data_IF_725617749067
#
_entry.id   IF_725617749067
#
_cell.length_a   1.000
_cell.length_b   1.000
_cell.length_c   1.000
_cell.angle_alpha   90.00
_cell.angle_beta   90.00
_cell.angle_gamma   90.00
#
_symmetry.space_group_name_H-M   'P 1'
#
loop_
_entity.id
_entity.type
_entity.pdbx_description
1 polymer ?
#
# COMPACT_ATOMS: atom_id res chain seq x y z
N UNK A 1 20.07 41.81 21.36
CA UNK A 1 20.15 42.31 20.28
C UNK A 1 21.70 42.54 19.52
N UNK A 2 22.11 41.57 18.67
CA UNK A 2 23.36 41.79 18.37
C UNK A 2 23.05 43.08 17.41
N UNK A 3 24.23 44.04 17.58
CA UNK A 3 24.60 45.25 16.64
C UNK A 3 24.68 44.28 15.61
N UNK A 4 24.28 44.75 14.64
CA UNK A 4 24.71 44.40 13.11
C UNK A 4 26.02 45.70 12.79
N UNK A 5 26.92 44.76 12.66
CA UNK A 5 28.14 46.08 12.22
C UNK A 5 27.88 46.11 10.48
N UNK A 6 27.10 47.95 10.77
CA UNK A 6 26.90 48.46 9.44
C UNK A 6 28.20 48.60 8.49
N UNK A 7 28.93 47.64 8.02
CA UNK A 7 30.18 47.96 6.99
C UNK A 7 29.74 48.91 6.27
N UNK A 8 30.26 49.86 6.14
CA UNK A 8 30.40 51.27 5.61
C UNK A 8 30.05 50.29 3.97
N UNK A 9 29.19 50.94 3.36
CA UNK A 9 29.04 50.67 1.34
C UNK A 9 29.57 51.11 0.80
N UNK A 10 30.87 50.95 0.95
CA UNK A 10 32.19 51.53 -0.12
C UNK A 10 31.60 51.01 -1.54
N UNK A 11 31.41 51.38 -2.67
CA UNK A 11 31.28 51.40 -4.09
C UNK A 11 31.99 49.99 -4.63
N UNK A 12 31.64 49.48 -5.55
CA UNK A 12 32.05 48.39 -6.51
C UNK A 12 34.18 49.14 -6.89
N UNK A 13 33.34 50.39 -7.03
CA UNK A 13 34.86 50.90 -7.57
C UNK A 13 36.03 51.22 -6.64
N UNK A 14 35.31 51.16 -5.28
CA UNK A 14 36.60 52.03 -4.29
C UNK A 14 37.04 50.47 -4.13
N UNK A 15 36.71 49.34 -4.63
CA UNK A 15 37.37 48.09 -4.38
C UNK A 15 38.65 47.82 -5.76
N UNK A 16 38.29 48.50 -6.68
CA UNK A 16 39.04 47.76 -7.68
C UNK A 16 40.14 48.65 -7.88
N UNK A 17 40.25 49.58 -6.96
CA UNK A 17 41.55 49.79 -6.52
C UNK A 17 42.64 50.18 -5.67
N UNK A 18 42.32 48.86 -4.67
CA UNK A 18 43.14 48.86 -3.77
C UNK A 18 44.22 47.92 -3.77
N UNK A 19 45.33 48.52 -3.98
CA UNK A 19 46.79 47.73 -3.73
C UNK A 19 46.82 46.97 -3.05
N UNK A 20 46.68 45.39 -3.48
CA UNK A 20 46.75 44.19 -2.18
C UNK A 20 48.25 44.62 -1.58
N UNK A 21 48.52 44.29 -1.13
CA UNK A 21 50.14 44.20 -0.33
C UNK A 21 50.46 42.56 -0.25
N UNK A 22 51.34 42.60 -1.15
CA UNK A 22 51.82 41.33 -1.13
C UNK A 22 53.12 40.98 -0.97
N UNK A 23 53.83 39.72 -0.70
CA UNK A 23 55.10 39.46 0.17
C UNK A 23 55.83 38.70 -1.48
N UNK A 24 57.45 38.70 -1.36
CA UNK A 24 58.20 38.70 -2.82
C UNK A 24 57.85 37.36 -3.31
N UNK A 25 56.74 36.82 -2.43
CA UNK A 25 56.25 35.04 -2.75
C UNK A 25 54.73 35.46 -3.40
N UNK A 26 54.33 36.54 -3.69
CA UNK A 26 53.29 36.88 -3.86
C UNK A 26 52.16 36.00 -3.10
N UNK A 27 52.64 36.00 -1.59
CA UNK A 27 51.30 36.12 -0.27
C UNK A 27 50.82 37.83 -0.09
N UNK A 28 49.34 37.41 0.29
CA UNK A 28 48.85 38.60 0.79
C UNK A 28 49.18 38.96 2.23
N UNK A 29 49.62 39.85 2.55
CA UNK A 29 50.39 40.66 3.74
C UNK A 29 49.46 41.05 4.83
N UNK A 30 48.38 39.72 4.93
CA UNK A 30 47.56 39.84 6.37
C UNK A 30 47.57 41.06 7.70
N UNK A 31 48.36 40.95 8.00
CA UNK A 31 48.72 42.20 9.03
C UNK A 31 48.18 43.41 9.03
N UNK A 32 49.30 44.11 7.57
CA UNK A 32 49.10 45.57 6.94
C UNK A 32 47.74 45.54 6.83
N UNK A 33 47.22 44.52 5.64
CA UNK A 33 45.62 44.79 5.93
C UNK A 33 44.59 45.21 7.10
N UNK A 34 45.37 43.74 8.20
CA UNK A 34 44.54 44.69 9.81
C UNK A 34 44.40 45.71 10.28
N UNK A 35 45.89 46.08 10.23
CA UNK A 35 46.47 47.67 10.47
C UNK A 35 45.87 48.40 9.81
N UNK A 36 45.16 48.69 8.47
CA UNK A 36 44.26 48.97 7.55
C UNK A 36 42.72 49.25 7.50
N UNK A 37 42.02 48.12 8.28
CA UNK A 37 40.55 47.84 8.82
C UNK A 37 40.19 47.28 7.06
N UNK A 38 41.36 46.69 6.18
CA UNK A 38 40.70 46.41 5.09
C UNK A 38 40.22 45.09 4.43
N UNK A 39 40.58 44.35 5.83
CA UNK A 39 40.24 42.43 5.59
C UNK A 39 39.48 42.07 4.98
N UNK A 40 38.53 42.51 5.22
CA UNK A 40 36.93 42.05 5.35
C UNK A 40 36.45 42.33 3.74
N UNK A 41 36.83 43.55 3.08
CA UNK A 41 37.27 44.11 1.85
C UNK A 41 37.74 43.39 0.90
N UNK A 42 39.18 42.84 1.24
CA UNK A 42 39.68 42.55 0.40
C UNK A 42 39.58 40.90 0.27
N UNK A 43 39.16 40.01 1.26
CA UNK A 43 38.61 38.87 1.07
C UNK A 43 37.09 38.71 0.19
N UNK A 44 36.37 39.79 0.79
CA UNK A 44 35.27 40.03 -0.48
C UNK A 44 35.61 39.88 -1.83
N UNK A 45 36.20 40.99 -2.45
CA UNK A 45 36.96 41.25 -3.82
C UNK A 45 36.97 40.34 -4.28
N UNK A 46 38.25 39.62 -3.84
CA UNK A 46 39.08 38.33 -3.85
C UNK A 46 38.23 36.74 -3.78
N UNK A 47 37.14 37.06 -2.98
CA UNK A 47 35.84 35.54 -3.07
C UNK A 47 35.07 35.91 -4.40
N UNK A 48 34.74 37.17 -4.62
CA UNK A 48 33.70 37.84 -5.79
C UNK A 48 34.76 37.38 -6.70
N UNK A 49 36.16 37.82 -7.27
CA UNK A 49 36.81 37.48 -8.16
C UNK A 49 37.00 36.01 -8.47
N UNK A 50 37.12 35.20 -7.85
CA UNK A 50 36.85 33.65 -7.82
C UNK A 50 35.67 33.03 -8.31
N UNK A 51 34.50 33.55 -7.52
CA UNK A 51 33.15 33.26 -7.76
C UNK A 51 32.79 33.60 -9.73
N UNK A 52 33.19 34.77 -9.93
CA UNK A 52 33.37 35.33 -11.54
C UNK A 52 33.88 34.19 -12.58
N UNK A 53 34.88 33.89 -12.22
CA UNK A 53 35.41 32.80 -13.04
C UNK A 53 34.78 31.38 -12.56
N UNK A 54 33.55 31.47 -12.39
CA UNK A 54 32.74 30.17 -12.39
C UNK A 54 32.96 29.17 -11.25
N UNK A 55 34.08 29.60 -10.64
CA UNK A 55 34.32 28.48 -9.24
C UNK A 55 33.78 28.87 -7.98
N UNK A 56 33.17 27.24 -7.45
CA UNK A 56 32.20 27.23 -6.29
C UNK A 56 33.27 27.78 -4.91
N UNK A 57 32.64 28.89 -3.94
CA UNK A 57 33.47 29.15 -3.47
C UNK A 57 33.07 27.88 -1.90
N UNK A 58 34.59 27.07 -2.52
CA UNK A 58 34.76 26.00 -1.41
C UNK A 58 35.88 25.63 -0.78
N UNK A 59 35.98 25.12 0.10
CA UNK A 59 37.46 25.25 1.09
C UNK A 59 38.82 23.76 -0.50
N UNK A 60 37.75 23.42 -1.11
CA UNK A 60 38.34 22.24 -1.41
C UNK A 60 38.65 23.01 -3.19
N UNK A 61 37.97 23.77 -3.54
CA UNK A 61 38.18 24.40 -4.54
C UNK A 61 39.11 25.60 -4.77
N UNK A 62 39.46 26.23 -3.21
CA UNK A 62 40.29 27.04 -2.77
C UNK A 62 41.74 26.82 -2.70
N UNK A 63 41.92 25.34 -2.09
CA UNK A 63 43.06 24.80 -2.05
C UNK A 63 43.84 24.45 -3.26
N UNK A 64 42.68 23.48 -4.46
CA UNK A 64 43.33 22.95 -5.89
C UNK A 64 43.78 24.43 -6.74
N UNK A 65 42.27 25.81 -6.61
CA UNK A 65 43.24 26.60 -7.40
C UNK A 65 44.51 27.30 -6.80
N UNK A 66 45.13 26.98 -5.75
CA UNK A 66 46.35 27.54 -5.40
C UNK A 66 45.94 28.81 -4.12
N UNK A 67 44.55 29.21 -3.75
CA UNK A 67 44.16 30.13 -3.37
C UNK A 67 44.31 30.19 -1.93
N UNK A 68 45.11 29.50 -1.25
CA UNK A 68 45.64 29.26 0.19
C UNK A 68 45.80 30.50 0.91
N UNK A 69 45.94 31.83 0.72
CA UNK A 69 45.63 32.87 0.99
C UNK A 69 44.39 33.69 1.07
N UNK A 70 43.83 33.59 0.55
CA UNK A 70 42.47 33.69 0.54
C UNK A 70 41.53 33.01 1.24
N UNK A 71 41.82 31.45 1.34
CA UNK A 71 41.77 30.29 2.18
C UNK A 71 41.68 31.10 3.75
N UNK A 72 42.71 30.84 4.37
CA UNK A 72 43.55 31.79 5.22
C UNK A 72 42.52 33.50 6.00
N UNK A 73 42.45 33.98 5.08
CA UNK A 73 41.69 35.15 4.80
C UNK A 73 40.35 34.71 5.33
N UNK A 74 39.73 34.40 4.49
CA UNK A 74 38.53 33.70 4.73
C UNK A 74 37.82 32.88 6.60
N UNK A 75 38.60 32.31 7.01
CA UNK A 75 38.80 30.98 8.11
C UNK A 75 39.41 32.01 8.82
N UNK A 76 39.80 33.18 9.35
CA UNK A 76 40.99 33.96 10.39
C UNK A 76 40.36 35.14 10.73
N UNK A 77 39.70 36.16 9.41
CA UNK A 77 39.73 37.26 9.07
C UNK A 77 38.54 38.28 8.83
N UNK A 78 37.57 36.71 8.02
CA UNK A 78 36.33 37.18 8.08
C UNK A 78 35.16 36.67 8.95
N UNK A 79 34.38 38.20 9.39
CA UNK A 79 33.54 37.53 10.58
C UNK A 79 32.64 36.28 10.01
N UNK A 80 31.76 35.41 10.47
CA UNK A 80 31.19 34.13 10.21
C UNK A 80 31.97 33.23 9.26
N UNK A 81 33.27 33.37 8.92
CA UNK A 81 34.03 32.66 7.88
C UNK A 81 33.38 32.22 6.48
N UNK A 82 33.34 31.11 6.13
CA UNK A 82 32.64 30.65 4.90
C UNK A 82 31.23 31.20 4.81
N UNK A 83 30.54 30.68 6.14
CA UNK A 83 29.32 31.10 5.92
C UNK A 83 28.85 31.93 5.86
N UNK A 84 29.61 33.13 6.43
CA UNK A 84 29.34 34.35 6.72
C UNK A 84 29.41 34.99 5.07
N UNK A 85 30.55 35.25 4.75
CA UNK A 85 31.18 35.36 3.30
C UNK A 85 30.00 35.14 2.47
N UNK A 86 29.55 33.44 2.37
CA UNK A 86 28.83 32.99 1.03
C UNK A 86 27.49 33.86 1.51
N UNK A 87 26.67 34.43 2.47
CA UNK A 87 25.45 35.00 3.05
C UNK A 87 25.83 36.49 2.30
N UNK A 88 26.91 36.92 2.16
CA UNK A 88 27.12 38.65 2.10
C UNK A 88 27.76 38.63 0.71
N UNK A 89 27.88 37.69 -0.15
CA UNK A 89 28.07 37.44 -1.55
C UNK A 89 26.66 36.75 -2.24
N UNK A 90 25.71 36.63 -1.52
CA UNK A 90 24.15 36.37 -2.18
C UNK A 90 24.52 34.67 -2.60
N UNK A 91 26.02 33.99 -2.00
CA UNK A 91 25.73 32.82 -2.77
C UNK A 91 25.02 31.69 -1.72
N UNK A 92 24.54 30.62 -2.19
CA UNK A 92 23.93 29.45 -1.33
C UNK A 92 25.26 28.63 -0.56
N UNK A 93 25.23 29.08 0.68
CA UNK A 93 25.54 28.07 1.50
C UNK A 93 25.16 26.98 2.13
N UNK A 94 25.61 26.01 1.67
CA UNK A 94 25.49 24.70 2.31
C UNK A 94 25.64 24.44 3.90
N UNK A 95 25.91 25.43 4.69
CA UNK A 95 26.54 25.44 6.20
C UNK A 95 26.34 27.02 6.93
N UNK A 96 24.84 26.62 7.41
CA UNK A 96 24.45 27.35 7.81
C UNK A 96 25.10 27.96 9.11
N UNK A 97 25.52 29.45 9.75
CA UNK A 97 26.35 29.77 10.66
C UNK A 97 25.91 29.17 11.95
N UNK A 98 26.80 29.18 12.82
CA UNK A 98 26.43 28.51 14.01
C UNK A 98 25.19 29.11 15.00
N UNK A 99 24.46 28.53 16.27
CA UNK A 99 23.02 29.20 16.75
C UNK A 99 22.00 29.19 15.14
N UNK A 100 22.23 28.80 14.24
CA UNK A 100 20.82 29.29 13.04
C UNK A 100 19.89 28.21 13.06
N UNK A 101 20.24 26.98 13.62
CA UNK A 101 19.36 25.90 13.76
C UNK A 101 18.82 26.09 15.40
N UNK A 102 18.77 26.80 15.90
CA UNK A 102 18.23 27.19 17.15
C UNK A 102 17.03 27.99 17.48
N UNK A 103 16.48 28.71 16.40
CA UNK A 103 15.31 29.63 16.43
C UNK A 103 14.86 28.60 15.49
N UNK A 104 13.82 28.63 15.89
CA UNK A 104 12.37 27.43 15.01
C UNK A 104 11.37 27.85 13.91
N UNK A 105 12.18 29.64 13.96
CA UNK A 105 10.77 29.79 12.57
C UNK A 105 12.08 29.94 11.67
N UNK A 106 13.60 29.74 12.00
CA UNK A 106 14.67 29.56 10.29
C UNK A 106 14.23 27.59 10.50
N UNK A 107 14.41 26.90 11.37
CA UNK A 107 14.02 25.64 10.87
C UNK A 107 12.78 25.69 9.57
N UNK A 108 11.19 26.29 10.27
CA UNK A 108 10.00 26.21 9.63
C UNK A 108 10.42 27.29 7.82
N UNK A 109 10.95 28.42 8.37
CA UNK A 109 11.46 29.13 6.56
C UNK A 109 12.25 28.17 6.10
N UNK A 110 12.89 27.16 6.26
CA UNK A 110 13.75 26.31 5.22
C UNK A 110 12.73 25.01 4.75
N UNK A 111 12.18 24.29 5.95
CA UNK A 111 11.15 23.14 5.74
C UNK A 111 10.21 23.72 4.71
N UNK A 112 10.10 24.89 4.65
CA UNK A 112 8.86 25.87 3.36
C UNK A 112 9.49 25.95 2.33
N UNK A 113 10.99 26.32 1.89
CA UNK A 113 11.64 26.53 0.86
C UNK A 113 11.88 25.02 0.16
N UNK A 114 12.20 24.14 1.17
CA UNK A 114 12.02 22.86 0.51
C UNK A 114 11.06 21.94 0.31
N UNK A 115 9.79 22.77 0.75
CA UNK A 115 8.31 21.94 0.57
C UNK A 115 8.06 23.13 -1.49
N UNK A 116 8.09 24.27 -1.08
CA UNK A 116 7.72 24.99 -1.95
C UNK A 116 9.39 24.14 -3.06
N UNK A 117 10.63 23.87 -3.37
CA UNK A 117 11.11 23.32 -4.02
C UNK A 117 10.67 21.89 -4.50
N UNK A 118 9.86 21.40 -4.08
CA UNK A 118 9.55 19.97 -4.39
C UNK A 118 10.00 18.66 -3.47
N UNK A 119 10.97 18.69 -2.61
CA UNK A 119 11.13 18.40 -1.59
C UNK A 119 10.82 17.54 -0.90
N UNK A 120 11.17 16.18 -1.20
CA UNK A 120 10.19 14.97 -0.41
C UNK A 120 11.28 15.27 0.96
N UNK A 121 10.18 16.18 1.84
CA UNK A 121 10.71 15.75 3.65
C UNK A 121 10.27 14.62 4.31
N UNK A 122 10.54 13.73 3.67
CA UNK A 122 11.46 12.23 4.42
C UNK A 122 12.78 12.05 5.00
N UNK A 123 13.28 12.05 6.39
CA UNK A 123 14.62 11.90 6.23
C UNK A 123 15.67 11.25 5.73
N UNK A 124 15.31 10.59 5.01
CA UNK A 124 16.15 9.68 4.16
C UNK A 124 16.37 10.52 2.87
N UNK A 125 15.51 11.21 2.21
CA UNK A 125 15.41 11.46 1.02
C UNK A 125 16.79 13.23 1.27
N UNK A 126 16.10 13.70 2.32
CA UNK A 126 16.65 14.84 2.80
C UNK A 126 18.64 14.85 2.96
N UNK A 127 18.88 13.90 3.96
CA UNK A 127 20.37 12.84 3.97
C UNK A 127 21.08 13.10 2.86
N UNK A 128 20.08 12.19 1.82
CA UNK A 128 20.62 11.79 0.21
C UNK A 128 21.22 13.09 -0.83
N UNK A 129 20.18 13.97 -0.43
CA UNK A 129 20.06 15.53 -0.89
C UNK A 129 21.23 16.23 -0.12
N UNK A 130 22.01 15.95 1.00
CA UNK A 130 23.57 16.62 1.87
C UNK A 130 22.38 17.47 2.47
N UNK A 131 21.15 17.33 2.88
CA UNK A 131 20.39 18.11 4.01
C UNK A 131 20.73 17.64 5.17
N UNK A 132 21.95 16.66 5.60
CA UNK A 132 21.60 16.19 7.20
C UNK A 132 21.84 17.15 8.28
N UNK A 133 22.51 18.39 8.06
CA UNK A 133 22.65 19.37 9.07
C UNK A 133 21.12 19.97 9.60
N UNK A 134 20.06 20.10 8.24
CA UNK A 134 18.74 20.13 8.59
C UNK A 134 17.75 19.15 9.27
N UNK A 135 18.07 18.08 9.04
CA UNK A 135 17.60 16.87 9.59
C UNK A 135 17.78 16.81 11.15
N UNK A 136 19.22 17.07 11.51
CA UNK A 136 20.13 17.13 12.51
C UNK A 136 18.94 18.35 13.64
N UNK A 137 19.20 19.54 12.62
CA UNK A 137 18.23 20.11 13.58
C UNK A 137 16.92 20.16 14.52
N UNK A 138 16.40 19.37 12.82
CA UNK A 138 15.19 19.16 13.24
C UNK A 138 14.55 18.47 14.72
N UNK A 139 15.59 17.66 14.32
CA UNK A 139 15.37 16.19 15.13
C UNK A 139 15.66 16.53 16.83
N UNK A 140 16.83 18.07 16.93
CA UNK A 140 17.62 18.36 18.44
C UNK A 140 16.43 19.63 19.07
N UNK A 141 16.57 20.31 17.99
CA UNK A 141 15.56 21.42 18.23
C UNK A 141 13.94 21.74 17.65
N UNK A 142 13.25 21.24 17.11
CA UNK A 142 12.04 21.13 16.73
C UNK A 142 11.07 20.43 17.59
N UNK A 143 10.06 20.84 18.18
CA UNK A 143 9.03 19.75 18.95
C UNK A 143 8.45 18.78 17.77
N UNK A 144 8.57 17.61 18.62
CA UNK A 144 7.84 16.19 17.71
C UNK A 144 8.83 16.06 16.40
N UNK A 145 10.08 16.74 16.32
CA UNK A 145 10.75 16.59 15.40
C UNK A 145 10.68 16.85 14.10
N UNK A 146 10.46 15.96 13.07
CA UNK A 146 10.17 15.82 11.71
C UNK A 146 8.35 15.67 11.64
N UNK A 147 8.05 15.07 12.22
CA UNK A 147 5.94 14.91 12.73
C UNK A 147 5.82 16.32 13.15
N UNK A 148 6.45 17.31 13.80
CA UNK A 148 6.19 18.03 14.12
C UNK A 148 6.03 19.20 13.26
N UNK A 149 7.23 19.16 12.58
CA UNK A 149 7.19 19.74 11.31
C UNK A 149 6.51 19.71 9.80
N UNK A 150 6.17 18.53 9.80
CA UNK A 150 5.22 18.43 8.79
C UNK A 150 3.84 18.95 9.08
N UNK A 151 3.53 18.38 10.51
CA UNK A 151 1.94 19.19 11.10
C UNK A 151 1.92 20.60 10.38
N UNK A 152 2.95 21.34 10.77
CA UNK A 152 3.22 22.64 10.90
C UNK A 152 2.82 23.55 9.78
N UNK A 153 3.61 22.86 8.71
CA UNK A 153 3.48 22.63 7.60
C UNK A 153 2.36 22.09 6.56
N UNK A 154 1.38 21.98 7.22
CA UNK A 154 0.49 21.43 7.01
C UNK A 154 0.88 20.08 5.55
N UNK A 155 1.47 19.48 5.87
CA UNK A 155 1.88 17.80 5.09
C UNK A 155 1.50 17.24 5.92
N UNK A 156 1.03 15.46 5.04
CA UNK A 156 0.66 14.77 5.73
C UNK A 156 1.96 13.99 6.37
N UNK A 157 1.33 13.65 7.42
CA UNK A 157 2.13 12.86 8.56
C UNK A 157 2.68 11.32 8.17
N UNK A 158 3.80 10.81 7.84
CA UNK A 158 4.24 9.75 7.20
C UNK A 158 4.52 8.92 8.62
N UNK A 159 4.51 9.41 9.83
CA UNK A 159 4.89 8.71 11.24
C UNK A 159 4.18 9.03 12.05
N UNK A 160 3.45 8.35 12.80
CA UNK A 160 3.14 8.40 13.98
C UNK A 160 3.78 8.85 15.11
N UNK A 161 3.78 9.78 15.87
CA UNK A 161 4.90 9.79 16.84
C UNK A 161 4.72 8.46 18.12
N UNK A 162 5.84 8.07 18.60
CA UNK A 162 6.02 7.77 19.57
C UNK A 162 4.82 6.92 20.09
N UNK A 163 4.84 7.85 21.00
CA UNK A 163 3.23 7.55 22.36
C UNK A 163 1.74 7.57 21.69
N UNK A 164 1.56 8.03 20.51
CA UNK A 164 0.22 8.12 19.75
C UNK A 164 -0.52 6.62 19.82
N UNK A 165 -0.08 5.57 19.44
CA UNK A 165 -0.65 3.84 20.26
C UNK A 165 -0.80 3.56 21.22
N UNK A 166 -1.72 4.30 21.69
CA UNK A 166 -2.43 4.01 22.85
C UNK A 166 -4.15 3.59 22.63
N UNK A 167 -4.25 2.40 23.89
CA UNK A 167 -5.53 1.77 23.57
C UNK A 167 -6.68 2.26 23.04
N UNK A 168 -7.22 3.43 23.73
CA UNK A 168 -7.89 4.28 22.84
C UNK A 168 -8.03 4.91 21.98
N UNK A 169 -6.44 4.93 20.87
CA UNK A 169 -6.49 5.52 19.83
C UNK A 169 -5.83 4.19 18.75
N UNK A 170 -6.30 3.25 19.30
CA UNK A 170 -6.21 1.91 18.52
C UNK A 170 -7.43 1.66 18.50
N UNK A 171 -8.23 1.81 19.47
CA UNK A 171 -9.45 1.65 19.64
C UNK A 171 -10.29 2.56 18.05
N UNK A 172 -10.49 4.02 18.45
CA UNK A 172 -10.88 5.10 17.47
C UNK A 172 -10.03 4.95 16.49
N UNK A 173 -8.74 4.40 16.15
CA UNK A 173 -8.45 3.91 14.24
C UNK A 173 -9.16 2.98 13.87
N UNK A 174 -9.20 2.02 15.10
CA UNK A 174 -10.19 0.84 13.94
C UNK A 174 -11.05 0.60 13.98
N UNK A 175 -12.18 1.52 14.94
CA UNK A 175 -13.28 1.51 14.83
C UNK A 175 -13.84 2.68 13.00
N UNK A 176 -12.88 3.76 13.07
CA UNK A 176 -12.79 4.45 11.73
C UNK A 176 -12.31 3.45 10.35
N UNK A 177 -11.06 2.64 10.82
CA UNK A 177 -10.71 1.55 9.74
C UNK A 177 -12.52 0.37 9.43
N UNK A 178 -13.26 0.72 10.58
CA UNK A 178 -14.04 -0.75 10.32
C UNK A 178 -15.32 -0.10 10.23
N UNK A 179 -15.98 1.18 9.68
CA UNK A 179 -16.77 2.16 9.63
C UNK A 179 -16.74 2.74 7.40
N UNK A 180 -15.25 2.25 7.54
CA UNK A 180 -15.03 2.69 6.21
C UNK A 180 -15.18 1.32 5.27
N UNK A 181 -14.39 0.42 5.73
CA UNK A 181 -14.09 -1.38 4.79
C UNK A 181 -15.62 -2.00 5.47
N UNK A 182 -16.39 -2.12 6.37
CA UNK A 182 -17.26 -3.08 6.90
C UNK A 182 -16.78 -3.64 7.93
N UNK A 183 -15.72 -4.12 7.87
CA UNK A 183 -15.02 -5.33 8.13
C UNK A 183 -14.07 -5.01 8.85
N UNK A 184 -13.19 -5.57 10.13
CA UNK A 184 -11.81 -5.22 10.35
C UNK A 184 -11.21 -6.80 10.40
N UNK A 185 -10.22 -7.16 9.85
CA UNK A 185 -9.21 -8.25 10.12
C UNK A 185 -7.61 -7.61 9.02
N UNK A 186 -6.40 -9.02 10.01
CA UNK A 186 -5.54 -8.34 9.25
C UNK A 186 -4.84 -8.31 8.48
N UNK A 187 -5.25 -9.08 7.46
CA UNK A 187 -5.16 -8.77 6.16
C UNK A 187 -5.93 -7.84 5.38
N UNK A 188 -7.18 -7.12 5.74
CA UNK A 188 -7.36 -6.13 5.14
C UNK A 188 -6.59 -5.09 6.10
N UNK A 189 -6.46 -5.28 6.77
CA UNK A 189 -5.32 -3.85 7.59
C UNK A 189 -3.89 -3.86 6.95
N UNK A 190 -3.44 -4.89 6.33
CA UNK A 190 -2.14 -4.99 5.15
C UNK A 190 -2.84 -4.50 4.07
N UNK A 191 -3.74 -5.32 3.49
CA UNK A 191 -4.13 -4.63 1.99
C UNK A 191 -4.18 -2.90 1.93
N UNK A 192 -5.01 -2.39 3.21
CA UNK A 192 -5.03 -1.06 3.10
C UNK A 192 -3.72 0.11 3.59
N UNK A 193 -2.94 -0.90 3.68
CA UNK A 193 -1.57 -0.63 4.10
C UNK A 193 -1.52 0.59 5.37
N UNK A 194 -2.17 -0.27 6.33
CA UNK A 194 -2.66 0.17 7.97
C UNK A 194 -1.62 -0.69 8.46
N UNK A 195 -0.17 -1.06 7.80
CA UNK A 195 0.16 -1.55 9.02
C UNK A 195 0.85 -1.45 10.12
N UNK A 196 0.89 0.03 10.46
CA UNK A 196 0.98 1.13 11.64
C UNK A 196 0.10 0.59 12.60
N UNK A 197 -1.10 0.49 12.24
CA UNK A 197 -2.14 -0.19 13.23
C UNK A 197 -2.04 -1.35 13.79
N UNK A 198 -1.75 -2.20 12.41
CA UNK A 198 -2.05 -3.81 12.68
C UNK A 198 -0.81 -3.57 13.76
N UNK A 199 0.33 -3.30 13.71
CA UNK A 199 1.37 -3.72 14.77
C UNK A 199 0.90 -3.08 16.29
N UNK A 200 0.18 -1.75 16.19
CA UNK A 200 -0.11 -1.16 17.38
C UNK A 200 -1.07 -2.70 17.98
N UNK A 201 -2.41 -2.52 17.00
CA UNK A 201 -3.01 -3.95 17.64
C UNK A 201 -2.55 -5.09 18.48
N UNK A 202 -1.33 -5.72 17.69
CA UNK A 202 -0.40 -6.95 18.38
C UNK A 202 0.15 -7.02 19.82
N UNK A 203 0.81 -5.05 19.37
CA UNK A 203 1.51 -4.96 20.40
C UNK A 203 0.45 -4.54 22.26
N UNK A 204 -0.65 -3.98 21.80
CA UNK A 204 -1.23 -3.12 23.23
C UNK A 204 -2.78 -3.88 23.47
N UNK A 205 -2.85 -5.11 22.93
CA UNK A 205 -3.83 -5.81 22.48
C UNK A 205 -3.18 -7.60 22.86
N UNK A 206 -3.57 -8.10 24.13
CA UNK A 206 -2.76 -9.19 24.28
C UNK A 206 -3.51 -10.61 23.61
N UNK A 207 -4.54 -10.72 23.01
CA UNK A 207 -5.14 -11.57 21.61
C UNK A 207 -5.45 -10.82 20.40
N UNK A 208 -4.59 -10.13 20.36
CA UNK A 208 -4.55 -9.35 18.88
C UNK A 208 -6.18 -8.94 18.52
N UNK A 209 -6.18 -8.73 17.12
CA UNK A 209 -7.08 -8.80 16.71
C UNK A 209 -8.55 -9.14 17.06
N UNK A 210 -8.26 -10.73 17.38
CA UNK A 210 -9.29 -10.56 18.33
C UNK A 210 -10.20 -10.59 19.30
N UNK A 211 -9.13 -9.60 20.61
CA UNK A 211 -9.86 -9.19 21.44
C UNK A 211 -10.12 -7.79 21.41
N UNK A 212 -9.50 -6.90 20.14
CA UNK A 212 -9.62 -5.73 19.44
C UNK A 212 -11.46 -5.88 18.78
N UNK A 213 -11.58 -7.46 18.30
CA UNK A 213 -13.11 -7.45 17.72
C UNK A 213 -14.26 -7.26 19.08
N UNK A 214 -13.78 -8.07 20.35
CA UNK A 214 -14.27 -8.37 21.41
C UNK A 214 -14.76 -6.86 21.80
N UNK A 215 -14.09 -5.59 21.89
CA UNK A 215 -13.65 -4.61 22.50
C UNK A 215 -14.26 -3.26 21.71
N UNK A 216 -14.77 -4.23 20.05
CA UNK A 216 -15.57 -3.21 19.33
C UNK A 216 -17.05 -3.92 18.92
N UNK A 217 -16.95 -5.04 19.87
CA UNK A 217 -18.88 -5.30 20.40
C UNK A 217 -18.75 -6.23 18.48
N UNK A 218 -17.93 -6.63 18.00
CA UNK A 218 -18.01 -7.40 17.11
C UNK A 218 -18.43 -8.54 17.01
N UNK A 219 -18.12 -9.21 18.39
CA UNK A 219 -18.41 -10.89 18.76
C UNK A 219 -17.40 -11.37 18.09
N UNK A 220 -17.12 -12.29 19.02
CA UNK A 220 -15.78 -13.69 18.35
C UNK A 220 -15.70 -13.92 17.24
N UNK A 221 -15.30 -14.17 15.96
CA UNK A 221 -15.25 -14.04 14.53
C UNK A 221 -15.00 -15.91 14.66
N UNK A 222 -14.31 -16.05 15.82
CA UNK A 222 -15.05 -17.73 15.85
C UNK A 222 -15.46 -18.36 17.01
N UNK A 223 -16.62 -18.80 16.70
CA UNK A 223 -17.49 -19.48 18.10
C UNK A 223 -16.26 -20.88 18.72
N UNK A 224 -16.80 -20.70 20.50
CA UNK A 224 -15.68 -21.20 21.04
C UNK A 224 -15.48 -22.91 20.56
N UNK A 225 -14.48 -22.87 21.32
CA UNK A 225 -14.44 -24.72 21.31
C UNK A 225 -15.28 -25.54 21.94
N UNK A 226 -15.96 -26.54 20.95
CA UNK A 226 -17.15 -27.41 21.19
C UNK A 226 -18.47 -27.10 21.05
N UNK A 227 -18.26 -25.48 20.59
CA UNK A 227 -19.44 -24.36 20.00
C UNK A 227 -20.80 -25.55 18.75
N UNK A 228 -19.47 -26.08 17.91
CA UNK A 228 -20.27 -26.86 16.94
C UNK A 228 -20.23 -28.44 17.27
N UNK A 229 -21.98 -28.83 17.67
CA UNK A 229 -22.09 -29.83 17.89
C UNK A 229 -23.38 -30.32 16.72
N UNK A 230 -23.63 -31.63 16.34
CA UNK A 230 -24.03 -32.27 15.52
C UNK A 230 -25.67 -31.30 15.39
N UNK A 231 -26.33 -30.97 16.76
CA UNK A 231 -27.46 -30.25 16.45
C UNK A 231 -27.44 -28.74 16.29
N UNK A 232 -26.32 -27.97 16.74
CA UNK A 232 -26.27 -26.50 16.27
C UNK A 232 -25.68 -26.67 14.85
N UNK A 233 -25.11 -28.02 14.40
CA UNK A 233 -24.20 -27.42 13.05
C UNK A 233 -26.05 -27.92 12.36
N UNK A 234 -26.53 -28.54 12.52
CA UNK A 234 -28.40 -29.00 11.71
C UNK A 234 -29.14 -27.06 12.17
N UNK A 235 -29.59 -27.14 13.01
CA UNK A 235 -29.61 -25.87 13.44
C UNK A 235 -29.26 -24.68 12.61
N UNK A 236 -28.14 -24.82 12.64
CA UNK A 236 -27.46 -23.36 11.51
C UNK A 236 -27.53 -23.77 10.22
N UNK A 237 -27.82 -24.84 9.70
CA UNK A 237 -28.04 -25.31 8.20
C UNK A 237 -29.36 -25.58 7.88
N UNK A 238 -30.01 -25.48 8.48
CA UNK A 238 -31.69 -25.15 8.61
C UNK A 238 -31.71 -23.52 8.41
N UNK A 239 -31.20 -22.48 9.02
CA UNK A 239 -31.56 -21.64 9.17
C UNK A 239 -30.33 -20.53 7.36
N UNK A 240 -29.58 -21.46 7.09
CA UNK A 240 -29.00 -20.96 6.05
C UNK A 240 -30.18 -21.79 4.70
N UNK A 241 -30.71 -22.61 5.04
CA UNK A 241 -31.44 -22.90 4.15
C UNK A 241 -33.09 -22.45 3.75
N UNK A 242 -33.16 -21.68 5.02
CA UNK A 242 -34.58 -20.61 5.37
C UNK A 242 -33.93 -19.20 4.40
N UNK A 243 -32.69 -19.28 3.83
CA UNK A 243 -32.32 -17.90 2.87
C UNK A 243 -31.98 -18.20 1.92
N UNK A 244 -31.88 -19.47 1.44
CA UNK A 244 -31.02 -20.27 0.32
C UNK A 244 -31.65 -21.70 -0.35
N UNK A 245 -32.26 -21.80 -1.41
CA UNK A 245 -32.85 -23.10 -1.74
C UNK A 245 -31.47 -24.50 -1.48
N UNK A 246 -30.48 -24.65 -1.58
CA UNK A 246 -29.52 -25.25 -1.61
C UNK A 246 -28.17 -25.34 -0.30
N UNK A 247 -28.21 -26.43 0.31
CA UNK A 247 -27.06 -26.53 0.97
C UNK A 247 -25.69 -27.43 0.59
N UNK A 248 -24.31 -26.46 0.05
CA UNK A 248 -23.31 -27.04 -0.83
C UNK A 248 -22.11 -26.33 -0.17
N UNK A 249 -21.41 -27.13 -0.16
CA UNK A 249 -20.10 -26.81 0.44
C UNK A 249 -19.30 -25.45 -0.77
N UNK A 250 -20.00 -25.33 -1.76
CA UNK A 250 -19.31 -24.44 -2.50
C UNK A 250 -20.24 -23.02 -2.17
N UNK A 251 -21.56 -22.74 -2.03
CA UNK A 251 -22.44 -22.33 -1.69
C UNK A 251 -22.02 -21.71 -0.13
N UNK A 252 -22.11 -22.26 0.67
CA UNK A 252 -21.64 -21.77 2.36
C UNK A 252 -20.23 -21.21 1.51
N UNK A 253 -19.53 -21.43 1.40
CA UNK A 253 -18.36 -21.05 1.21
C UNK A 253 -18.19 -19.39 0.54
N UNK A 254 -19.18 -19.18 -0.58
CA UNK A 254 -19.55 -18.22 -1.21
C UNK A 254 -20.12 -16.82 -0.37
N UNK A 255 -20.86 -17.53 0.44
CA UNK A 255 -22.02 -17.03 1.62
C UNK A 255 -21.21 -15.97 2.74
N UNK A 256 -19.48 -16.74 2.85
CA UNK A 256 -18.88 -16.48 3.68
C UNK A 256 -19.14 -17.12 5.27
N UNK A 257 -19.99 -18.46 5.15
CA UNK A 257 -20.15 -19.66 5.90
C UNK A 257 -18.99 -20.82 6.33
N UNK A 258 -18.01 -20.08 5.90
CA UNK A 258 -16.96 -21.18 5.72
C UNK A 258 -16.51 -21.69 7.40
N UNK A 259 -17.06 -20.95 8.24
CA UNK A 259 -17.32 -21.71 9.25
C UNK A 259 -18.72 -22.84 9.56
N UNK A 260 -19.42 -22.84 8.99
CA UNK A 260 -20.49 -24.02 9.14
C UNK A 260 -19.69 -25.20 8.20
N UNK A 261 -19.26 -24.66 6.63
CA UNK A 261 -18.78 -25.29 6.29
C UNK A 261 -17.71 -26.39 6.77
N UNK A 262 -17.19 -25.84 7.33
CA UNK A 262 -15.77 -26.79 8.02
C UNK A 262 -16.16 -27.42 9.29
N UNK A 263 -16.84 -26.92 9.76
CA UNK A 263 -18.14 -27.90 11.22
C UNK A 263 -18.66 -28.95 10.84
N UNK A 264 -19.43 -29.18 9.46
CA UNK A 264 -20.08 -29.77 9.20
C UNK A 264 -19.08 -30.96 8.63
N UNK A 265 -17.61 -30.71 7.86
CA UNK A 265 -17.04 -31.90 7.16
C UNK A 265 -16.15 -32.19 8.62
N UNK A 266 -15.96 -31.73 9.92
CA UNK A 266 -15.24 -32.01 11.01
C UNK A 266 -16.22 -32.31 11.91
N UNK A 267 -17.08 -31.82 12.49
CA UNK A 267 -18.21 -32.45 13.70
C UNK A 267 -19.17 -33.15 13.12
N UNK A 268 -19.61 -33.34 12.14
CA UNK A 268 -21.01 -33.76 11.67
C UNK A 268 -21.20 -35.02 10.60
N UNK A 269 -21.15 -36.40 11.75
CA UNK A 269 -21.46 -37.67 11.60
C UNK A 269 -21.80 -37.65 9.69
N UNK A 270 -20.94 -38.56 8.85
CA UNK A 270 -21.29 -38.61 7.32
C UNK A 270 -21.24 -37.54 6.67
N UNK A 271 -20.98 -36.13 7.15
CA UNK A 271 -20.35 -35.00 6.75
C UNK A 271 -21.74 -34.13 5.95
N UNK A 272 -21.28 -33.62 4.81
CA UNK A 272 -22.35 -32.69 4.33
C UNK A 272 -23.38 -33.67 3.50
N UNK A 273 -22.84 -35.40 3.12
CA UNK A 273 -24.26 -36.22 2.91
C UNK A 273 -24.83 -36.55 3.87
N UNK A 274 -24.25 -36.96 5.06
CA UNK A 274 -25.31 -37.51 6.46
C UNK A 274 -26.07 -36.14 7.09
N UNK A 275 -25.29 -34.79 6.82
CA UNK A 275 -26.65 -33.68 7.49
C UNK A 275 -27.49 -33.67 6.21
N UNK A 276 -27.30 -33.53 4.71
CA UNK A 276 -28.66 -33.74 3.76
C UNK A 276 -29.21 -34.59 4.04
N UNK A 277 -28.95 -35.73 4.53
CA UNK A 277 -30.08 -37.06 4.81
C UNK A 277 -30.73 -36.26 6.01
N UNK A 278 -30.08 -36.14 7.03
CA UNK A 278 -30.45 -35.78 8.01
C UNK A 278 -31.66 -34.80 8.15
N UNK A 279 -31.73 -33.95 7.10
CA UNK A 279 -32.23 -32.83 6.66
C UNK A 279 -33.64 -33.05 5.84
N UNK A 280 -33.31 -34.10 5.41
CA UNK A 280 -34.68 -34.74 4.25
C UNK A 280 -34.30 -33.98 2.82
N UNK A 281 -33.20 -33.67 2.58
CA UNK A 281 -32.51 -33.48 1.37
C UNK A 281 -32.58 -34.57 0.74
N UNK A 282 -33.36 -34.12 -0.65
CA UNK A 282 -32.94 -35.05 -1.75
C UNK A 282 -31.18 -35.12 -2.34
N UNK A 283 -31.09 -36.63 -1.60
CA UNK A 283 -30.03 -36.86 -1.87
C UNK A 283 -29.52 -37.37 -2.96
N UNK A 284 -30.60 -37.42 -4.05
CA UNK A 284 -30.77 -38.12 -5.22
C UNK A 284 -29.60 -38.05 -6.41
N UNK A 285 -29.17 -37.17 -5.58
CA UNK A 285 -27.72 -36.80 -6.94
C UNK A 285 -26.50 -37.35 -6.24
N UNK A 286 -26.36 -37.84 -5.33
CA UNK A 286 -25.09 -38.80 -4.86
C UNK A 286 -25.97 -40.30 -5.81
N UNK A 287 -25.70 -40.63 -6.85
CA UNK A 287 -25.73 -41.68 -8.05
C UNK A 287 -24.57 -42.74 -7.67
N UNK A 288 -24.95 -43.84 -7.20
CA UNK A 288 -23.85 -44.90 -6.96
C UNK A 288 -22.83 -45.20 -7.58
N UNK A 289 -21.99 -45.40 -7.33
CA UNK A 289 -20.74 -46.26 -8.40
C UNK A 289 -21.07 -47.12 -9.30
N UNK A 290 -21.13 -46.51 -10.66
CA UNK A 290 -21.44 -47.65 -11.97
C UNK A 290 -23.39 -47.24 -12.15
N UNK A 291 -23.85 -46.04 -11.89
CA UNK A 291 -24.64 -45.45 -11.74
C UNK A 291 -24.60 -45.15 -13.50
N UNK A 292 -23.47 -44.36 -13.35
CA UNK A 292 -23.24 -43.44 -14.86
C UNK A 292 -22.97 -44.27 -15.68
N UNK A 293 -23.73 -45.04 -16.62
CA UNK A 293 -23.46 -45.67 -18.31
C UNK A 293 -23.75 -45.11 -19.24
N UNK A 294 -23.43 -45.41 -20.20
CA UNK A 294 -23.67 -44.29 -21.51
C UNK A 294 -25.02 -43.90 -21.56
N UNK A 295 -25.54 -45.11 -21.55
CA UNK A 295 -27.32 -45.50 -21.61
C UNK A 295 -28.15 -44.36 -20.87
N UNK A 296 -27.75 -44.25 -19.53
CA UNK A 296 -28.40 -43.19 -18.38
C UNK A 296 -28.14 -42.13 -18.35
N UNK A 297 -26.57 -41.76 -19.03
CA UNK A 297 -26.11 -40.26 -19.73
C UNK A 297 -26.86 -40.14 -20.66
N UNK A 298 -26.46 -40.63 -21.72
CA UNK A 298 -27.80 -39.95 -22.96
C UNK A 298 -29.55 -39.87 -22.43
N UNK A 299 -29.91 -40.78 -21.90
CA UNK A 299 -31.17 -40.59 -21.44
C UNK A 299 -31.35 -39.57 -20.31
N UNK A 300 -30.62 -39.16 -19.45
CA UNK A 300 -30.61 -38.31 -18.78
C UNK A 300 -30.48 -36.60 -19.25
N UNK A 301 -29.41 -36.46 -20.02
CA UNK A 301 -29.20 -35.70 -20.87
C UNK A 301 -30.38 -34.99 -22.03
N UNK A 302 -30.92 -35.72 -22.62
CA UNK A 302 -32.09 -36.17 -23.24
C UNK A 302 -33.11 -35.37 -22.86
N UNK A 303 -33.44 -35.63 -21.15
CA UNK A 303 -34.40 -35.35 -20.67
C UNK A 303 -34.02 -33.49 -20.06
N UNK A 304 -33.04 -33.53 -19.12
CA UNK A 304 -32.64 -32.33 -19.26
C UNK A 304 -33.26 -31.15 -20.69
N UNK A 305 -32.31 -31.84 -21.84
CA UNK A 305 -32.71 -30.63 -23.04
C UNK A 305 -33.91 -30.69 -23.44
N UNK A 306 -34.91 -31.85 -23.42
CA UNK A 306 -36.44 -31.59 -23.03
C UNK A 306 -36.71 -30.20 -22.70
N UNK A 307 -36.26 -30.36 -21.32
CA UNK A 307 -36.77 -29.80 -20.20
C UNK A 307 -36.40 -28.13 -20.14
N UNK A 308 -35.03 -27.72 -20.71
CA UNK A 308 -34.61 -26.65 -20.50
C UNK A 308 -34.21 -26.08 -21.76
N UNK A 309 -34.53 -27.32 -23.23
CA UNK A 309 -34.01 -26.34 -24.56
C UNK A 309 -32.63 -26.56 -24.85
N UNK A 310 -31.64 -26.86 -24.31
CA UNK A 310 -30.49 -26.63 -23.96
C UNK A 310 -29.52 -27.08 -23.56
N UNK A 311 -28.73 -28.33 -24.06
CA UNK A 311 -28.03 -28.82 -23.26
C UNK A 311 -26.19 -28.07 -23.67
N UNK A 312 -26.04 -27.40 -22.68
CA UNK A 312 -24.85 -26.52 -22.65
C UNK A 312 -23.89 -26.95 -21.05
N UNK A 313 -22.60 -26.87 -20.94
CA UNK A 313 -22.08 -26.78 -19.25
C UNK A 313 -23.19 -25.30 -18.81
N UNK A 314 -22.94 -24.56 -19.55
CA UNK A 314 -23.71 -23.34 -18.57
C UNK A 314 -25.04 -23.47 -18.14
N UNK A 315 -26.14 -24.30 -18.93
CA UNK A 315 -27.45 -24.58 -18.91
C UNK A 315 -27.37 -26.01 -17.47
N UNK A 316 -26.68 -26.53 -17.74
CA UNK A 316 -26.38 -27.65 -16.58
C UNK A 316 -25.70 -27.35 -14.95
N UNK A 317 -24.90 -26.07 -15.61
CA UNK A 317 -24.48 -25.36 -14.26
C UNK A 317 -25.32 -24.41 -13.50
N UNK A 318 -26.27 -23.70 -14.51
CA UNK A 318 -27.65 -22.94 -13.94
C UNK A 318 -28.74 -23.57 -13.28
N UNK A 319 -28.64 -24.81 -13.84
CA UNK A 319 -30.03 -25.94 -13.11
C UNK A 319 -29.24 -26.43 -11.67
N UNK A 320 -28.20 -26.39 -11.48
CA UNK A 320 -27.19 -27.47 -11.15
C UNK A 320 -26.70 -28.74 -10.68
N UNK A 321 -27.12 -29.01 -12.18
CA UNK A 321 -26.97 -30.92 -12.35
C UNK A 321 -25.51 -31.15 -12.94
N UNK A 322 -24.21 -30.64 -11.82
CA UNK A 322 -23.19 -30.77 -11.51
C UNK A 322 -22.70 -32.66 -12.07
N UNK A 323 -23.69 -33.11 -11.74
CA UNK A 323 -23.36 -34.90 -11.49
C UNK A 323 -23.62 -35.06 -13.12
N UNK A 324 -24.11 -34.31 -13.89
CA UNK A 324 -24.80 -35.04 -14.99
C UNK A 324 -23.63 -34.54 -16.10
N UNK A 325 -23.16 -33.28 -15.72
CA UNK A 325 -21.91 -32.72 -16.20
C UNK A 325 -20.79 -33.40 -15.94
N UNK A 326 -20.31 -33.66 -15.05
CA UNK A 326 -19.64 -34.90 -14.27
C UNK A 326 -19.72 -36.21 -15.19
N UNK A 327 -20.77 -36.83 -15.41
CA UNK A 327 -20.41 -38.03 -16.14
C UNK A 327 -20.83 -37.77 -18.02
N UNK A 328 -20.89 -36.48 -18.36
CA UNK A 328 -21.01 -36.05 -19.42
C UNK A 328 -19.30 -35.80 -20.13
N UNK A 329 -18.60 -35.43 -19.10
CA UNK A 329 -17.09 -35.08 -19.29
C UNK A 329 -16.38 -36.33 -19.27
N UNK A 330 -17.05 -37.64 -19.15
CA UNK A 330 -16.66 -39.31 -18.99
C UNK A 330 -17.14 -39.72 -19.86
N UNK A 331 -18.00 -39.39 -20.58
CA UNK A 331 -18.38 -40.45 -21.94
C UNK A 331 -17.86 -39.99 -23.01
N UNK A 332 -17.40 -41.05 -24.00
CA UNK A 332 -16.46 -41.11 -25.11
C UNK A 332 -17.23 -39.85 -26.31
N UNK A 333 -15.97 -38.96 -26.18
CA UNK A 333 -16.19 -38.18 -27.34
C UNK A 333 -16.87 -36.85 -26.46
N UNK A 334 -17.14 -36.99 -24.84
CA UNK A 334 -18.08 -35.77 -24.13
C UNK A 334 -18.86 -35.07 -24.77
N UNK A 335 -19.19 -34.18 -24.24
CA UNK A 335 -20.55 -33.52 -24.69
C UNK A 335 -20.85 -33.23 -26.36
N UNK A 336 -19.57 -33.39 -27.01
CA UNK A 336 -20.27 -33.13 -28.62
C UNK A 336 -20.88 -34.10 -29.83
N UNK A 337 -20.14 -35.50 -29.09
CA UNK A 337 -20.25 -37.09 -28.99
C UNK A 337 -21.56 -37.15 -28.87
N UNK A 338 -22.04 -36.55 -27.63
CA UNK A 338 -23.18 -36.81 -26.95
C UNK A 338 -24.35 -36.09 -27.55
N UNK A 339 -23.84 -34.75 -27.88
CA UNK A 339 -25.26 -34.35 -28.66
C UNK A 339 -25.42 -34.49 -30.23
N UNK A 340 -24.26 -35.54 -30.74
CA UNK A 340 -24.30 -35.62 -31.86
C UNK A 340 -25.10 -36.93 -32.13
N UNK A 341 -24.93 -38.18 -31.17
CA UNK A 341 -25.70 -38.97 -30.79
C UNK A 341 -26.92 -38.80 -30.71
N UNK A 342 -27.51 -37.88 -29.79
CA UNK A 342 -28.99 -37.65 -29.60
C UNK A 342 -29.42 -36.66 -30.26
N UNK A 343 -28.74 -36.38 -31.67
CA UNK A 343 -29.78 -35.81 -32.74
C UNK A 343 -29.46 -34.40 -32.67
N UNK A 344 -28.89 -33.84 -31.57
CA UNK A 344 -28.84 -31.98 -31.36
C UNK A 344 -27.61 -32.06 -31.93
N UNK A 345 -27.86 -31.22 -33.37
CA UNK A 345 -27.26 -30.56 -34.49
C UNK A 345 -26.21 -29.72 -33.45
N UNK A 346 -24.46 -29.44 -33.63
CA UNK A 346 -23.91 -28.40 -33.52
C UNK A 346 -24.72 -26.72 -33.13
N UNK A 347 -25.81 -26.04 -32.56
CA UNK A 347 -26.36 -25.32 -33.26
C UNK A 347 -24.52 -23.94 -32.92
N UNK A 348 -24.48 -23.50 -34.32
CA UNK A 348 -23.36 -23.23 -34.33
C UNK A 348 -24.05 -21.26 -33.94
N UNK A 349 -23.16 -20.94 -32.87
CA UNK A 349 -23.81 -19.81 -32.43
C UNK A 349 -24.69 -18.62 -33.24
N UNK A 350 -24.70 -18.41 -34.35
CA UNK A 350 -24.72 -17.93 -35.51
C UNK A 350 -26.29 -18.36 -36.33
N UNK A 351 -26.96 -19.62 -36.33
CA UNK A 351 -27.87 -20.48 -36.84
C UNK A 351 -29.17 -20.12 -36.15
N UNK A 352 -29.91 -18.92 -35.82
CA UNK A 352 -31.08 -18.63 -35.34
C UNK A 352 -32.08 -19.48 -36.41
N UNK A 353 -32.90 -20.54 -35.81
CA UNK A 353 -34.17 -21.17 -36.84
C UNK A 353 -33.69 -22.29 -37.33
N UNK A 354 -33.66 -23.35 -36.27
CA UNK A 354 -34.11 -24.80 -36.34
C UNK A 354 -34.61 -25.13 -34.82
N UNK A 355 -35.94 -24.68 -34.81
CA UNK A 355 -36.73 -25.34 -33.31
C UNK A 355 -37.32 -26.57 -33.95
N UNK A 356 -36.49 -27.96 -33.75
CA UNK A 356 -36.76 -29.73 -34.10
C UNK A 356 -38.10 -29.22 -32.89
N UNK A 357 -39.66 -29.45 -33.73
CA UNK A 357 -40.46 -30.20 -32.80
C UNK A 357 -40.43 -30.98 -31.65
N UNK A 358 -40.95 -30.63 -30.19
CA UNK A 358 -40.71 -31.78 -29.24
C UNK A 358 -41.48 -33.32 -30.21
N UNK A 359 -42.69 -33.21 -30.95
CA UNK A 359 -42.74 -34.69 -31.05
C UNK A 359 -42.31 -35.54 -32.03
N UNK A 360 -41.39 -34.86 -33.07
CA UNK A 360 -39.61 -35.30 -33.88
C UNK A 360 -38.89 -36.17 -32.98
N UNK A 361 -38.78 -35.15 -32.06
CA UNK A 361 -37.96 -35.58 -30.99
C UNK A 361 -38.26 -36.96 -30.32
N UNK A 362 -39.00 -36.97 -29.53
CA UNK A 362 -39.75 -37.93 -28.99
C UNK A 362 -39.79 -39.43 -30.24
N UNK A 363 -40.11 -38.94 -31.44
CA UNK A 363 -39.80 -40.34 -32.00
C UNK A 363 -38.57 -40.55 -32.62
N UNK A 364 -37.66 -39.83 -32.18
CA UNK A 364 -36.17 -40.12 -32.68
C UNK A 364 -35.68 -41.34 -31.50
N UNK A 365 -36.08 -40.65 -30.37
CA UNK A 365 -35.85 -41.07 -28.76
C UNK A 365 -36.21 -43.22 -29.06
N UNK A 366 -37.48 -42.69 -29.60
CA UNK A 366 -38.40 -44.40 -29.30
C UNK A 366 -37.24 -45.25 -30.24
N UNK A 367 -36.92 -45.08 -31.59
CA UNK A 367 -36.61 -45.85 -32.24
C UNK A 367 -34.52 -46.14 -31.64
N UNK A 368 -33.95 -45.11 -31.11
CA UNK A 368 -32.89 -45.46 -30.32
C UNK A 368 -33.01 -46.63 -29.07
N UNK A 369 -34.13 -46.61 -28.86
CA UNK A 369 -34.70 -47.50 -27.41
C UNK A 369 -34.83 -48.77 -28.37
N UNK A 370 -35.54 -49.15 -28.81
CA UNK A 370 -35.81 -50.44 -30.41
C UNK A 370 -34.74 -50.85 -30.56
N UNK A 371 -33.60 -50.49 -30.67
CA UNK A 371 -32.11 -51.27 -31.17
C UNK A 371 -31.56 -51.71 -29.60
#
# INVERSE_FOLDING_TARGET
>A
MAERTVFATKTEEDFQSIDIPRDDRGRIRWRLLEDQGLLGAVVLAEATGFIQQGNDLTRVNLSRAGKFDLLYGIVHYYPGGFSGLKVNLGVPSSSRPSGFWRELTNIEHEGRRLDTEGSDLKQRTLVKAGLSSFVAAVAKYYPDGMVGLRRNLGLKIIKKPGNYWTKEMIFEESKGFLDQEGKISARLLFEGHRNDLLNAILRHYPGGIRQLKQDLGLGPSAKPYHYWTPEEIRKAALAFLGEEEHLTTNLLARQGRGDLRTAIGKFYPGKMTGLKRDLGLDIRLIRKKGYWTSEVIEKEAWEFFQQEGLLTRNALQAKNRYDLWGAIRAYPGRIRALRAKLGLSDTNKNSVDVIISPDEANEQLRRLLEE
#
